data_IF_075638410807
#
_entry.id   IF_075638410807
#
_cell.length_a   1.000
_cell.length_b   1.000
_cell.length_c   1.000
_cell.angle_alpha   90.00
_cell.angle_beta   90.00
_cell.angle_gamma   90.00
#
_symmetry.space_group_name_H-M   'P 1'
#
loop_
_entity.id
_entity.type
_entity.pdbx_description
1 polymer ?
#
# COMPACT_ATOMS: atom_id res chain seq x y z
N UNK A 1 15.10 -0.65 -22.42
CA UNK A 1 14.98 -1.71 -21.39
C UNK A 1 13.75 -1.92 -21.26
N UNK A 2 12.55 -3.02 -21.43
CA UNK A 2 11.47 -3.25 -21.73
C UNK A 2 11.34 -3.32 -19.87
N UNK A 3 10.69 -2.00 -19.16
CA UNK A 3 10.27 -2.15 -17.63
C UNK A 3 8.66 -2.93 -18.20
N UNK A 4 8.67 -3.47 -17.83
CA UNK A 4 7.62 -4.39 -18.18
C UNK A 4 7.10 -4.35 -16.49
N UNK A 5 5.81 -3.26 -16.20
CA UNK A 5 4.97 -2.87 -15.23
C UNK A 5 4.41 -4.38 -14.35
N UNK A 6 4.10 -4.58 -13.42
CA UNK A 6 3.95 -5.91 -13.22
C UNK A 6 2.81 -5.16 -11.69
N UNK A 7 1.44 -6.00 -11.92
CA UNK A 7 0.96 -5.77 -10.73
C UNK A 7 1.23 -6.43 -9.53
N UNK A 8 1.01 -5.83 -8.56
CA UNK A 8 1.02 -6.13 -6.80
C UNK A 8 -0.01 -5.84 -6.18
N UNK A 9 -0.71 -7.05 -5.63
CA UNK A 9 -1.65 -6.09 -4.82
C UNK A 9 -1.17 -6.06 -3.08
N UNK A 10 -0.67 -4.71 -2.50
CA UNK A 10 -0.89 -4.47 -1.01
C UNK A 10 -1.63 -4.59 0.14
N UNK A 11 -1.86 -5.35 0.30
CA UNK A 11 -2.26 -5.56 1.46
C UNK A 11 -1.94 -4.20 2.59
N UNK A 12 -2.98 -3.16 3.56
CA UNK A 12 -2.32 -2.32 4.00
C UNK A 12 -3.32 -1.80 5.54
N UNK A 13 -2.97 -1.66 6.78
CA UNK A 13 -3.79 -1.13 7.91
C UNK A 13 -3.61 0.21 7.70
N UNK A 14 -4.90 1.19 7.87
CA UNK A 14 -4.94 2.85 8.65
C UNK A 14 -5.30 2.71 9.74
N UNK A 15 -4.76 3.30 10.43
CA UNK A 15 -4.75 3.61 11.93
C UNK A 15 -5.76 5.31 11.94
N UNK A 16 -6.74 5.06 12.70
CA UNK A 16 -7.32 6.80 12.46
C UNK A 16 -8.07 6.53 14.01
N UNK A 17 -8.45 7.90 14.66
CA UNK A 17 -9.12 7.99 15.69
C UNK A 17 -10.02 8.25 15.51
N UNK A 18 -11.27 7.25 15.87
CA UNK A 18 -12.67 7.51 15.78
C UNK A 18 -13.30 8.30 16.71
N UNK A 19 -14.78 8.91 16.85
CA UNK A 19 -15.05 9.98 17.51
C UNK A 19 -15.21 9.84 18.55
N UNK A 20 -14.64 8.96 19.26
CA UNK A 20 -14.79 8.64 20.36
C UNK A 20 -13.04 8.46 20.92
N UNK A 21 -12.11 8.86 20.43
CA UNK A 21 -10.41 9.15 20.55
C UNK A 21 -9.96 7.59 20.44
N UNK A 22 -10.58 6.52 20.13
CA UNK A 22 -10.11 5.42 19.88
C UNK A 22 -9.23 5.06 18.78
N UNK A 23 -8.67 4.46 19.17
CA UNK A 23 -7.55 3.86 17.85
C UNK A 23 -8.52 2.46 17.16
N UNK A 24 -8.58 3.15 15.88
CA UNK A 24 -9.60 1.93 14.79
C UNK A 24 -8.25 1.83 13.67
N UNK A 25 -7.95 -0.01 13.28
CA UNK A 25 -7.28 0.05 12.68
C UNK A 25 -8.16 -0.61 11.31
N UNK A 26 -8.49 -0.09 10.28
CA UNK A 26 -9.20 -0.09 8.98
C UNK A 26 -8.23 -0.90 7.81
N UNK A 27 -8.35 -2.34 7.65
CA UNK A 27 -7.59 -3.02 7.00
C UNK A 27 -8.10 -2.64 5.16
N UNK A 28 -7.40 -2.48 4.15
CA UNK A 28 -7.72 -2.15 2.99
C UNK A 28 -6.43 -2.79 2.34
N UNK A 29 -7.14 -2.88 0.25
CA UNK A 29 -6.09 -3.64 -0.11
C UNK A 29 -6.33 -2.49 -1.50
N UNK A 30 -5.39 -2.36 -2.13
CA UNK A 30 -5.05 -2.15 -3.66
C UNK A 30 -3.87 -2.97 -4.58
N UNK A 31 -4.34 -2.53 -5.50
CA UNK A 31 -3.92 -2.93 -6.85
C UNK A 31 -2.92 -2.02 -7.41
N UNK A 32 -1.32 -2.25 -7.34
CA UNK A 32 -0.83 -1.22 -8.12
C UNK A 32 -0.17 -1.63 -9.00
N UNK A 33 0.17 -0.91 -10.09
CA UNK A 33 1.46 -1.09 -11.27
C UNK A 33 2.62 -0.72 -10.93
N UNK A 34 3.45 -1.41 -11.14
CA UNK A 34 4.92 -1.07 -10.83
C UNK A 34 6.31 -1.98 -11.13
N UNK A 35 7.43 -1.39 -11.45
CA UNK A 35 8.57 -2.25 -11.91
C UNK A 35 8.94 -3.37 -10.59
N UNK A 36 9.00 -2.60 -9.52
CA UNK A 36 9.69 -2.99 -8.12
C UNK A 36 8.40 -3.27 -7.06
N UNK A 37 8.64 -3.57 -5.85
CA UNK A 37 8.34 -3.53 -4.82
C UNK A 37 8.56 -2.28 -4.01
N UNK A 38 9.60 -2.03 -4.03
CA UNK A 38 10.44 -0.81 -3.44
C UNK A 38 9.46 0.26 -4.01
N UNK A 39 9.23 0.54 -5.04
CA UNK A 39 8.29 1.70 -5.94
C UNK A 39 6.89 1.25 -5.55
N UNK A 40 6.23 0.37 -5.40
CA UNK A 40 4.64 -0.05 -4.75
C UNK A 40 4.94 0.86 -3.13
N UNK A 41 5.93 0.68 -2.28
CA UNK A 41 5.71 0.95 -1.12
C UNK A 41 5.84 2.80 -0.94
N UNK A 42 6.82 3.24 -2.09
CA UNK A 42 6.94 5.01 -2.33
C UNK A 42 5.07 5.26 -2.86
N UNK A 43 4.90 4.21 -4.03
CA UNK A 43 3.53 4.74 -4.21
C UNK A 43 2.50 4.84 -3.06
N UNK A 44 2.31 3.85 -2.13
CA UNK A 44 1.27 3.73 -1.13
C UNK A 44 1.54 5.03 0.21
N UNK A 45 2.97 5.34 0.25
CA UNK A 45 3.33 6.43 1.49
C UNK A 45 2.82 7.65 0.55
N UNK A 46 3.62 7.61 -0.88
CA UNK A 46 2.62 9.01 -1.40
C UNK A 46 1.55 9.00 -1.34
N UNK A 47 0.61 7.91 -1.88
CA UNK A 47 -0.92 8.26 -1.93
C UNK A 47 -1.02 8.52 -0.38
N UNK A 48 -0.58 8.39 0.58
CA UNK A 48 -1.26 8.92 1.84
C UNK A 48 -0.54 9.86 2.42
N UNK A 49 0.52 10.57 1.89
CA UNK A 49 1.50 11.45 2.61
C UNK A 49 2.27 11.48 3.55
N UNK A 50 3.06 10.26 2.93
CA UNK A 50 4.08 9.66 4.10
C UNK A 50 3.50 9.73 5.70
N UNK A 51 2.29 9.37 6.19
CA UNK A 51 1.38 9.49 7.03
C UNK A 51 2.05 8.14 7.75
N UNK A 52 2.03 8.23 9.21
CA UNK A 52 2.85 6.99 10.20
C UNK A 52 1.85 6.68 10.49
N UNK A 53 0.27 6.62 10.08
CA UNK A 53 -0.63 5.92 10.54
C UNK A 53 -1.12 5.13 9.60
N UNK A 54 0.05 4.52 8.65
CA UNK A 54 -0.26 3.09 7.61
C UNK A 54 0.92 1.98 7.78
N UNK A 55 0.10 1.02 8.14
CA UNK A 55 1.24 0.12 7.72
C UNK A 55 0.83 -1.01 7.19
N UNK A 56 1.76 -1.20 5.76
CA UNK A 56 1.76 -2.10 4.86
C UNK A 56 2.06 -3.74 5.68
N UNK A 57 1.13 -4.44 5.27
CA UNK A 57 0.90 -5.60 5.43
C UNK A 57 1.52 -6.65 4.84
N UNK A 58 1.52 -6.99 3.96
CA UNK A 58 1.73 -7.64 2.61
C UNK A 58 1.81 -6.83 1.32
N UNK A 59 2.48 -7.49 0.40
CA UNK A 59 2.87 -6.62 -1.28
C UNK A 59 3.10 -8.31 -2.01
N UNK A 60 2.52 -8.55 -2.45
CA UNK A 60 1.84 -9.79 -3.28
C UNK A 60 2.17 -9.46 -4.84
N UNK A 61 2.59 -10.23 -5.50
CA UNK A 61 2.98 -10.02 -6.96
C UNK A 61 1.78 -10.92 -7.55
N UNK A 62 1.12 -10.05 -7.86
CA UNK A 62 0.09 -10.79 -8.86
C UNK A 62 0.58 -11.58 -10.41
N UNK A 63 0.92 -10.75 -11.04
CA UNK A 63 1.01 -11.00 -12.68
C UNK A 63 2.46 -10.01 -13.11
N UNK A 64 3.16 -10.81 -13.46
CA UNK A 64 4.34 -10.14 -14.66
C UNK A 64 4.00 -10.45 -15.97
N UNK A 65 3.54 -9.02 -16.65
CA UNK A 65 2.91 -8.73 -17.96
C UNK A 65 4.87 -9.43 -18.91
#
# INVERSE_FOLDING_TARGET
MNNWETEFEVKYERIYLDDNDFKVAKKDSLIIEASTQSEVINIIKHRFGYSDNIKIESITELWKY
#
